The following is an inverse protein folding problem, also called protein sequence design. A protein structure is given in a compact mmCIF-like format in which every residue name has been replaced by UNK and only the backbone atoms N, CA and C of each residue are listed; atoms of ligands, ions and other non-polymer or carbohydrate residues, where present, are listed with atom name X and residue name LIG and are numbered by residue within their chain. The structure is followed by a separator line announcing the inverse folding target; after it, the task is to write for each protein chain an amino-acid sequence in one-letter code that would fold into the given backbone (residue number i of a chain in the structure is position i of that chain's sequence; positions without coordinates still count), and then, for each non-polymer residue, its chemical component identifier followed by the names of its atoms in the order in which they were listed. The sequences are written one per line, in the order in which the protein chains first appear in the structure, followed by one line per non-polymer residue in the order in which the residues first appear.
data_IF_200630099926
#
_entry.id   IF_200630099926
#
_cell.length_a   1.000
_cell.length_b   1.000
_cell.length_c   1.000
_cell.angle_alpha   90.00
_cell.angle_beta   90.00
_cell.angle_gamma   90.00
#
_symmetry.space_group_name_H-M   'P 1'
#
loop_
_entity.id
_entity.type
_entity.pdbx_description
1 polymer ?
#
# COMPACT_ATOMS: atom_id res chain seq x y z
N UNK A 1 31.94 -65.61 -52.55
CA UNK A 1 32.23 -65.02 -53.26
C UNK A 1 31.82 -63.42 -53.50
N UNK A 2 30.62 -63.09 -53.30
CA UNK A 2 30.04 -62.27 -53.19
C UNK A 2 30.72 -60.45 -53.19
N UNK A 3 31.45 -60.95 -51.98
CA UNK A 3 32.28 -59.35 -51.51
C UNK A 3 33.53 -58.99 -52.72
N UNK A 4 34.11 -60.26 -53.38
CA UNK A 4 35.13 -60.48 -54.40
C UNK A 4 34.73 -59.42 -55.43
N UNK A 5 33.78 -59.36 -55.95
CA UNK A 5 33.34 -58.15 -57.09
C UNK A 5 33.18 -57.16 -56.59
N UNK A 6 33.05 -56.70 -55.03
CA UNK A 6 32.57 -55.55 -54.72
C UNK A 6 34.06 -55.05 -54.14
N UNK A 7 35.20 -55.32 -53.75
CA UNK A 7 36.54 -55.49 -53.63
C UNK A 7 36.98 -55.00 -55.21
N UNK A 8 36.85 -55.93 -56.03
CA UNK A 8 37.69 -55.94 -57.26
C UNK A 8 37.08 -54.72 -57.89
N UNK A 9 35.71 -53.89 -57.67
CA UNK A 9 35.23 -52.71 -58.24
C UNK A 9 36.16 -51.85 -57.29
N UNK A 10 36.07 -51.56 -56.12
CA UNK A 10 36.61 -50.41 -55.58
C UNK A 10 38.40 -50.49 -55.57
N UNK A 11 38.81 -51.58 -55.68
CA UNK A 11 40.50 -51.53 -56.28
C UNK A 11 40.25 -50.68 -57.39
N UNK A 12 39.61 -51.49 -58.25
CA UNK A 12 39.50 -50.96 -59.74
C UNK A 12 38.98 -49.22 -59.73
N UNK A 13 37.95 -48.44 -58.92
CA UNK A 13 37.96 -47.50 -58.99
C UNK A 13 39.27 -46.45 -57.95
N UNK A 14 39.84 -46.96 -57.08
CA UNK A 14 41.32 -46.29 -56.51
C UNK A 14 42.26 -46.08 -57.27
N UNK A 15 42.32 -47.19 -58.09
CA UNK A 15 43.59 -47.62 -59.55
C UNK A 15 43.06 -45.90 -60.18
N UNK A 16 42.11 -46.12 -60.63
CA UNK A 16 41.43 -45.03 -61.70
C UNK A 16 41.94 -43.85 -61.29
N UNK A 17 41.17 -43.35 -59.94
CA UNK A 17 41.66 -41.64 -59.39
C UNK A 17 43.44 -41.61 -59.05
N UNK A 18 44.00 -43.13 -58.74
CA UNK A 18 45.68 -42.76 -58.27
C UNK A 18 46.19 -42.47 -59.77
N UNK A 19 45.77 -42.94 -60.88
CA UNK A 19 45.56 -42.80 -62.06
C UNK A 19 45.84 -41.02 -62.41
N UNK A 20 44.54 -41.09 -62.24
CA UNK A 20 44.03 -39.27 -62.92
C UNK A 20 44.96 -38.02 -61.77
N UNK A 21 45.02 -38.06 -60.60
CA UNK A 21 45.75 -37.86 -59.99
C UNK A 21 47.44 -37.94 -60.20
N UNK A 22 47.88 -38.87 -60.50
CA UNK A 22 49.58 -38.92 -61.10
C UNK A 22 49.78 -37.94 -62.63
N UNK A 23 48.57 -38.20 -63.26
CA UNK A 23 49.01 -37.16 -64.41
C UNK A 23 48.04 -35.68 -64.27
N UNK A 24 47.21 -35.56 -63.48
CA UNK A 24 47.29 -34.05 -62.83
C UNK A 24 48.44 -33.98 -62.38
N UNK A 25 49.60 -34.22 -61.47
CA UNK A 25 50.42 -33.90 -60.96
C UNK A 25 51.69 -33.77 -62.08
N UNK A 26 51.58 -35.23 -63.23
CA UNK A 26 52.59 -34.66 -63.95
C UNK A 26 52.35 -33.45 -65.06
N UNK A 27 50.82 -33.69 -65.44
CA UNK A 27 50.41 -32.14 -66.29
C UNK A 27 50.83 -31.09 -66.00
N UNK A 28 50.73 -30.34 -64.26
CA UNK A 28 50.89 -29.26 -63.75
C UNK A 28 52.25 -28.90 -63.51
N UNK A 29 53.02 -30.28 -63.17
CA UNK A 29 54.51 -30.07 -62.91
C UNK A 29 55.37 -30.45 -64.35
N UNK A 30 55.34 -30.82 -65.06
CA UNK A 30 55.91 -30.95 -65.95
C UNK A 30 55.27 -30.81 -67.92
N UNK A 31 54.44 -30.06 -67.56
CA UNK A 31 53.78 -29.53 -68.52
C UNK A 31 53.19 -30.89 -70.03
N UNK A 32 53.01 -32.13 -69.34
CA UNK A 32 52.87 -32.97 -70.30
C UNK A 32 51.70 -33.17 -70.24
N UNK A 33 51.51 -33.59 -71.91
CA UNK A 33 49.22 -33.16 -72.42
C UNK A 33 48.70 -34.79 -72.11
N UNK A 34 49.87 -35.94 -72.47
CA UNK A 34 49.43 -36.87 -72.93
C UNK A 34 48.17 -37.72 -71.43
N UNK A 35 47.34 -37.09 -71.22
CA UNK A 35 46.31 -37.75 -70.64
C UNK A 35 45.09 -39.42 -71.24
N UNK A 36 45.62 -40.25 -71.42
CA UNK A 36 44.65 -41.20 -71.83
C UNK A 36 42.96 -41.16 -71.07
N UNK A 37 41.91 -40.52 -71.61
CA UNK A 37 40.76 -40.22 -71.48
C UNK A 37 40.38 -41.63 -71.61
N UNK A 38 40.54 -42.71 -72.70
CA UNK A 38 40.30 -43.66 -73.39
C UNK A 38 40.73 -44.94 -71.85
N UNK A 39 41.38 -44.78 -71.38
CA UNK A 39 41.78 -45.82 -70.86
C UNK A 39 41.27 -45.24 -69.09
N UNK A 40 40.71 -43.95 -68.53
CA UNK A 40 40.61 -43.73 -67.24
C UNK A 40 39.51 -44.24 -67.17
N UNK A 41 38.40 -43.54 -68.02
CA UNK A 41 36.71 -43.44 -68.06
C UNK A 41 36.01 -45.03 -68.35
N UNK A 42 36.30 -45.91 -68.61
CA UNK A 42 36.25 -47.06 -68.30
C UNK A 42 36.38 -47.83 -67.46
N UNK A 43 37.30 -47.75 -66.88
CA UNK A 43 38.22 -48.19 -65.55
C UNK A 43 37.63 -47.21 -64.64
N UNK A 44 36.87 -46.11 -64.48
CA UNK A 44 36.56 -45.50 -63.46
C UNK A 44 34.67 -45.41 -63.22
N UNK A 45 34.44 -45.35 -64.47
CA UNK A 45 32.83 -45.48 -64.56
C UNK A 45 32.42 -47.12 -64.35
N UNK A 46 33.44 -48.29 -65.17
CA UNK A 46 33.15 -49.45 -64.76
C UNK A 46 33.30 -50.17 -63.27
N UNK A 47 34.45 -49.44 -62.43
CA UNK A 47 34.76 -49.63 -61.26
C UNK A 47 33.11 -49.43 -60.21
N UNK A 48 32.39 -48.39 -60.64
CA UNK A 48 31.72 -47.63 -60.37
C UNK A 48 30.12 -48.40 -59.99
N UNK A 49 30.40 -49.09 -61.26
CA UNK A 49 29.34 -49.99 -61.35
C UNK A 49 28.86 -51.26 -60.97
N UNK A 50 30.20 -51.70 -61.17
CA UNK A 50 30.75 -53.15 -60.30
C UNK A 50 30.61 -53.39 -59.08
N UNK A 51 30.69 -51.89 -58.26
CA UNK A 51 30.86 -51.62 -56.44
C UNK A 51 29.41 -51.28 -55.59
N UNK A 52 28.57 -50.54 -56.88
CA UNK A 52 27.29 -50.57 -56.58
C UNK A 52 26.40 -51.86 -56.82
N UNK A 53 26.48 -52.83 -58.03
CA UNK A 53 26.02 -53.63 -58.21
C UNK A 53 26.38 -54.75 -57.64
N UNK A 54 27.40 -54.79 -56.94
CA UNK A 54 28.10 -55.90 -56.08
C UNK A 54 27.69 -55.92 -54.90
N UNK A 55 26.65 -54.33 -54.08
CA UNK A 55 26.40 -54.46 -53.06
C UNK A 55 25.41 -54.85 -52.99
N UNK A 56 24.24 -54.80 -54.13
CA UNK A 56 22.96 -54.98 -53.94
C UNK A 56 22.38 -56.37 -53.53
N UNK A 57 23.25 -57.18 -53.84
CA UNK A 57 23.07 -58.79 -54.25
C UNK A 57 23.71 -59.56 -53.22
N UNK A 58 23.80 -58.84 -51.74
CA UNK A 58 23.72 -59.41 -50.52
C UNK A 58 22.54 -59.56 -50.15
N UNK A 59 21.79 -61.03 -49.56
CA UNK A 59 20.32 -60.99 -48.66
C UNK A 59 20.80 -60.82 -47.53
N UNK A 60 19.83 -60.18 -46.70
CA UNK A 60 19.68 -60.04 -45.45
C UNK A 60 20.22 -60.82 -44.66
N UNK A 61 21.31 -60.83 -43.99
CA UNK A 61 21.86 -62.00 -42.93
C UNK A 61 20.98 -61.82 -41.28
N UNK A 62 21.33 -62.45 -40.69
CA UNK A 62 20.39 -62.40 -39.33
C UNK A 62 21.13 -61.40 -38.55
N UNK A 63 21.69 -60.43 -39.34
CA UNK A 63 22.08 -58.96 -38.23
C UNK A 63 21.27 -57.88 -38.75
N UNK A 64 20.39 -57.85 -39.80
CA UNK A 64 19.12 -57.11 -39.94
C UNK A 64 18.11 -57.39 -39.09
N UNK A 65 17.73 -58.72 -39.16
CA UNK A 65 16.50 -58.64 -38.08
C UNK A 65 17.10 -58.65 -36.39
N UNK A 66 18.24 -58.65 -36.35
CA UNK A 66 19.01 -58.08 -34.81
C UNK A 66 18.58 -56.93 -35.01
N UNK A 67 19.06 -56.26 -35.58
CA UNK A 67 19.06 -54.84 -35.92
C UNK A 67 17.53 -53.81 -36.05
N UNK A 68 16.33 -54.74 -36.34
CA UNK A 68 15.08 -54.34 -36.06
C UNK A 68 14.51 -55.11 -35.08
N UNK A 69 14.90 -55.82 -33.81
CA UNK A 69 14.94 -56.05 -32.53
C UNK A 69 15.54 -55.27 -31.53
N UNK A 70 16.38 -54.32 -31.75
CA UNK A 70 17.36 -53.22 -31.42
C UNK A 70 16.39 -52.32 -31.59
N UNK A 71 15.87 -51.82 -32.69
CA UNK A 71 15.34 -50.32 -32.96
C UNK A 71 13.91 -50.55 -32.29
N UNK A 72 13.19 -51.58 -31.94
CA UNK A 72 11.61 -51.45 -31.75
C UNK A 72 12.08 -51.38 -30.21
N UNK A 73 12.70 -52.10 -29.49
CA UNK A 73 13.68 -52.00 -28.04
C UNK A 73 13.82 -50.61 -27.58
N UNK A 74 14.40 -49.98 -28.49
CA UNK A 74 15.03 -48.18 -28.71
C UNK A 74 13.98 -47.54 -28.29
N UNK A 75 13.00 -47.84 -29.57
CA UNK A 75 11.89 -47.28 -29.58
C UNK A 75 10.61 -47.21 -28.58
N UNK A 76 10.46 -48.07 -27.91
CA UNK A 76 9.57 -48.62 -26.43
C UNK A 76 10.39 -47.51 -25.62
N UNK A 77 11.63 -47.67 -25.68
CA UNK A 77 12.54 -47.06 -24.54
C UNK A 77 12.38 -45.42 -24.43
N UNK A 78 12.48 -44.96 -26.05
CA UNK A 78 12.30 -43.62 -26.20
C UNK A 78 11.17 -42.93 -25.59
N UNK A 79 9.83 -44.04 -26.33
CA UNK A 79 8.38 -43.70 -25.61
C UNK A 79 8.18 -43.53 -23.73
N UNK A 80 8.98 -44.67 -23.23
CA UNK A 80 8.66 -44.30 -21.85
C UNK A 80 9.43 -43.38 -21.10
N UNK A 81 10.73 -43.00 -21.84
CA UNK A 81 11.03 -41.89 -21.23
C UNK A 81 10.60 -40.46 -21.81
N UNK A 82 10.30 -40.40 -22.78
CA UNK A 82 9.44 -39.14 -23.35
C UNK A 82 7.85 -39.07 -22.18
N UNK A 83 7.91 -39.81 -22.06
CA UNK A 83 6.53 -40.17 -21.00
C UNK A 83 6.60 -39.69 -19.56
N UNK A 84 7.89 -40.21 -19.02
CA UNK A 84 8.96 -39.87 -18.15
C UNK A 84 8.93 -38.31 -18.06
N UNK A 85 9.47 -37.98 -18.95
CA UNK A 85 9.71 -36.58 -19.06
C UNK A 85 8.74 -35.50 -19.10
N UNK A 86 7.60 -35.91 -19.34
CA UNK A 86 6.08 -35.12 -19.53
C UNK A 86 5.74 -35.26 -18.00
N UNK A 87 5.63 -36.67 -17.18
CA UNK A 87 5.52 -36.45 -16.14
C UNK A 87 6.08 -35.38 -15.36
N UNK A 88 7.72 -35.39 -15.33
CA UNK A 88 8.39 -34.87 -14.35
C UNK A 88 8.12 -33.14 -14.53
N UNK A 89 8.08 -32.84 -16.26
CA UNK A 89 7.57 -31.85 -16.59
C UNK A 89 6.42 -30.93 -15.41
N UNK A 90 5.22 -31.72 -15.86
CA UNK A 90 3.84 -31.44 -14.73
C UNK A 90 4.08 -31.43 -13.35
N UNK A 91 5.03 -31.67 -12.61
CA UNK A 91 5.68 -32.19 -11.09
C UNK A 91 6.21 -31.23 -11.00
N UNK A 92 7.36 -30.63 -12.31
CA UNK A 92 8.24 -29.42 -11.83
C UNK A 92 7.20 -28.00 -11.70
N UNK A 93 5.94 -27.97 -13.06
CA UNK A 93 5.33 -27.11 -13.34
C UNK A 93 4.12 -26.95 -11.43
N UNK A 94 3.54 -28.19 -11.02
CA UNK A 94 3.35 -28.14 -10.08
C UNK A 94 3.49 -27.66 -8.98
N UNK A 95 5.10 -28.14 -8.93
CA UNK A 95 5.64 -27.22 -7.39
C UNK A 95 6.26 -25.86 -7.69
N UNK A 96 6.24 -25.56 -9.52
CA UNK A 96 7.06 -24.07 -9.42
C UNK A 96 5.67 -23.15 -8.93
N UNK A 97 4.48 -23.98 -9.45
CA UNK A 97 2.84 -23.21 -8.76
C UNK A 97 2.95 -23.05 -7.46
N UNK A 98 3.06 -23.99 -6.45
CA UNK A 98 3.28 -23.94 -5.00
C UNK A 98 4.02 -23.06 -4.90
N UNK A 99 5.68 -23.07 -5.34
CA UNK A 99 6.70 -22.15 -4.78
C UNK A 99 5.84 -20.64 -4.62
N UNK A 100 5.30 -20.15 -5.85
CA UNK A 100 4.73 -18.76 -5.78
C UNK A 100 3.77 -18.68 -4.93
N UNK A 101 2.29 -19.94 -4.50
CA UNK A 101 1.98 -19.64 -3.60
C UNK A 101 2.24 -19.35 -2.42
N UNK A 102 3.17 -19.79 -2.00
CA UNK A 102 3.56 -19.92 -0.77
C UNK A 102 4.74 -18.31 -0.31
N UNK A 103 5.00 -17.92 -1.97
CA UNK A 103 5.49 -17.00 -1.90
C UNK A 103 4.48 -15.26 -1.55
N UNK A 104 3.34 -15.77 -2.26
CA UNK A 104 1.91 -14.57 -1.80
C UNK A 104 1.82 -14.61 -0.67
N UNK A 105 1.98 -15.98 -0.20
CA UNK A 105 1.70 -15.78 1.61
C UNK A 105 2.82 -15.07 2.52
N UNK A 106 3.87 -15.17 1.33
CA UNK A 106 5.06 -13.81 1.96
C UNK A 106 4.30 -12.72 1.97
N UNK A 107 3.69 -12.29 1.00
CA UNK A 107 2.81 -10.89 1.37
C UNK A 107 1.62 -10.78 2.42
N UNK A 108 1.50 -11.68 3.10
CA UNK A 108 0.89 -12.20 4.73
C UNK A 108 1.93 -11.54 5.95
N UNK A 109 3.17 -11.67 5.40
CA UNK A 109 4.27 -11.28 6.45
C UNK A 109 3.98 -9.87 6.17
N UNK A 110 4.50 -9.25 5.29
CA UNK A 110 3.93 -7.40 5.20
C UNK A 110 2.69 -7.30 6.07
N UNK A 111 1.41 -7.90 6.13
CA UNK A 111 0.91 -7.83 6.93
C UNK A 111 0.26 -7.94 8.17
N UNK A 112 1.18 -8.80 8.05
CA UNK A 112 1.39 -9.17 10.12
C UNK A 112 2.70 -8.09 10.41
N UNK A 113 3.55 -8.03 9.79
CA UNK A 113 4.41 -6.37 10.08
C UNK A 113 3.14 -5.35 10.70
N UNK A 114 2.65 -5.02 9.83
CA UNK A 114 1.64 -4.06 9.88
C UNK A 114 0.78 -3.96 11.28
N UNK A 115 0.40 -5.14 10.94
CA UNK A 115 -0.86 -5.51 12.26
C UNK A 115 -0.19 -5.48 13.41
N UNK A 116 0.99 -5.77 13.68
CA UNK A 116 2.06 -5.47 14.89
C UNK A 116 2.59 -4.39 15.08
N UNK A 117 2.73 -3.43 13.63
CA UNK A 117 2.91 -1.95 14.19
C UNK A 117 1.41 -1.03 14.83
N UNK A 118 0.51 -1.27 14.45
CA UNK A 118 -0.95 -1.15 14.37
C UNK A 118 -1.37 -1.38 16.10
N UNK A 119 -0.83 -2.89 16.47
CA UNK A 119 -1.25 -3.08 17.92
C UNK A 119 -0.22 -2.28 18.85
N UNK A 120 1.07 -2.13 18.14
CA UNK A 120 1.89 -1.24 18.93
C UNK A 120 1.46 0.10 19.52
N UNK A 121 0.90 0.49 18.22
CA UNK A 121 -0.03 2.09 18.46
C UNK A 121 -1.02 1.61 19.11
N UNK A 122 -1.78 1.38 18.72
CA UNK A 122 -2.91 0.72 19.79
C UNK A 122 -2.38 0.86 21.33
N UNK A 123 -1.77 -0.14 21.84
CA UNK A 123 -1.30 -0.15 23.34
C UNK A 123 -0.33 1.28 23.45
N UNK A 124 -0.20 1.67 23.31
CA UNK A 124 0.08 3.33 23.40
C UNK A 124 -1.21 4.57 23.55
N UNK A 125 -1.74 3.90 22.41
CA UNK A 125 -3.21 4.85 22.60
C UNK A 125 -3.83 4.80 24.29
N UNK A 126 -4.32 3.64 24.55
CA UNK A 126 -4.57 2.69 25.56
C UNK A 126 -3.82 3.19 26.86
N UNK A 127 -2.51 3.44 26.78
CA UNK A 127 -2.06 3.69 27.87
C UNK A 127 -2.14 4.98 28.32
N UNK A 128 -2.41 5.89 27.01
CA UNK A 128 -2.69 7.65 27.22
C UNK A 128 -3.59 7.41 27.89
N UNK A 129 -5.36 7.34 27.24
CA UNK A 129 -6.11 7.31 27.85
C UNK A 129 -6.65 6.63 29.11
N UNK A 130 -6.08 5.82 29.36
CA UNK A 130 -6.02 5.68 30.61
C UNK A 130 -5.26 6.42 31.56
N UNK A 131 -4.20 7.03 31.30
CA UNK A 131 -3.51 8.26 32.46
C UNK A 131 -4.67 9.76 31.72
N UNK A 132 -5.01 9.73 31.09
CA UNK A 132 -6.25 10.90 30.79
C UNK A 132 -7.33 10.78 31.69
N UNK A 133 -8.04 9.72 31.77
CA UNK A 133 -9.36 9.01 32.55
C UNK A 133 -9.12 9.56 33.76
N UNK A 134 -7.99 8.94 34.12
CA UNK A 134 -7.64 9.14 35.53
C UNK A 134 -7.60 10.58 35.85
N UNK A 135 -6.70 11.34 34.99
CA UNK A 135 -6.67 12.97 35.25
C UNK A 135 -8.17 13.51 35.21
N UNK A 136 -9.01 13.15 34.48
CA UNK A 136 -10.40 13.63 34.12
C UNK A 136 -10.84 13.30 35.20
N UNK A 137 -10.84 12.15 36.23
CA UNK A 137 -11.47 11.93 37.14
C UNK A 137 -10.86 12.19 38.65
N UNK A 138 -9.70 13.00 38.51
CA UNK A 138 -9.12 13.56 39.18
C UNK A 138 -9.78 14.81 39.64
N UNK A 139 -9.78 15.54 38.28
CA UNK A 139 -10.54 16.96 38.30
C UNK A 139 -11.84 17.07 38.36
N UNK A 140 -12.64 15.91 38.18
CA UNK A 140 -13.76 15.79 38.23
C UNK A 140 -14.31 15.65 40.16
N UNK A 141 -13.57 15.09 41.11
CA UNK A 141 -13.52 15.01 41.88
C UNK A 141 -13.21 16.45 42.75
N UNK A 142 -11.98 17.12 42.31
CA UNK A 142 -11.63 18.89 42.64
C UNK A 142 -12.75 19.41 42.44
N UNK A 143 -13.34 19.65 41.29
CA UNK A 143 -14.48 20.17 40.77
C UNK A 143 -15.72 19.87 41.91
N UNK A 144 -15.98 18.33 42.05
CA UNK A 144 -17.72 18.51 43.30
C UNK A 144 -17.16 18.83 44.46
N UNK A 145 -15.41 19.22 45.01
CA UNK A 145 -15.37 19.48 46.65
C UNK A 145 -15.59 21.17 46.78
N UNK A 146 -14.90 21.27 45.12
CA UNK A 146 -15.20 23.43 45.17
C UNK A 146 -16.10 23.67 44.83
N UNK A 147 -17.22 23.15 44.31
CA UNK A 147 -18.84 23.22 43.96
C UNK A 147 -19.56 23.22 45.73
N UNK A 148 -19.26 22.31 46.25
CA UNK A 148 -19.73 22.26 47.81
C UNK A 148 -19.00 23.14 48.79
N UNK A 149 -18.11 23.93 48.47
CA UNK A 149 -17.42 24.95 49.26
C UNK A 149 -17.96 26.13 48.99
N UNK A 150 -17.93 26.48 47.50
CA UNK A 150 -18.99 27.46 46.82
C UNK A 150 -19.90 27.96 47.11
N UNK A 151 -21.16 26.78 47.68
CA UNK A 151 -22.13 26.54 48.27
C UNK A 151 -22.41 27.32 49.38
N UNK A 152 -21.39 26.21 50.17
CA UNK A 152 -21.57 26.91 51.44
C UNK A 152 -20.97 28.12 51.77
N UNK A 153 -20.26 28.69 50.96
CA UNK A 153 -20.12 30.14 51.34
C UNK A 153 -21.26 30.67 50.57
N UNK A 154 -21.71 30.80 49.62
CA UNK A 154 -23.41 31.40 49.40
C UNK A 154 -24.15 31.56 50.21
N UNK A 155 -24.19 30.19 51.28
CA UNK A 155 -25.14 29.96 52.17
C UNK A 155 -24.95 30.73 53.20
N UNK A 156 -23.65 30.76 53.22
CA UNK A 156 -23.45 31.90 54.92
C UNK A 156 -23.04 33.58 54.19
N UNK A 157 -22.99 33.78 53.13
CA UNK A 157 -23.20 35.00 52.73
C UNK A 157 -24.99 35.62 52.81
N UNK A 158 -25.57 34.78 52.20
CA UNK A 158 -26.51 35.08 52.56
C UNK A 158 -27.54 35.42 53.93
N UNK A 159 -26.78 34.39 55.09
CA UNK A 159 -27.34 34.50 56.27
C UNK A 159 -26.46 35.78 56.76
N UNK A 160 -25.46 36.13 56.46
CA UNK A 160 -25.23 37.59 57.01
C UNK A 160 -25.66 38.94 56.11
N UNK A 161 -25.85 38.63 54.97
CA UNK A 161 -27.29 39.69 54.72
C UNK A 161 -28.14 39.50 54.83
N UNK A 162 -29.03 38.74 55.57
CA UNK A 162 -30.51 38.73 55.99
C UNK A 162 -29.81 39.27 57.35
N UNK A 163 -29.13 39.30 58.46
CA UNK A 163 -28.58 40.01 59.28
C UNK A 163 -28.32 41.50 59.41
N UNK A 164 -27.66 41.61 58.31
CA UNK A 164 -27.04 43.38 58.00
C UNK A 164 -28.77 43.89 57.29
N UNK A 165 -29.50 43.41 56.46
CA UNK A 165 -30.54 43.84 56.51
C UNK A 165 -31.55 43.81 57.72
N UNK A 166 -31.36 42.89 58.38
CA UNK A 166 -32.54 43.34 60.12
C UNK A 166 -31.69 44.55 60.30
N UNK A 167 -30.43 44.57 60.79
CA UNK A 167 -30.28 45.73 61.75
C UNK A 167 -30.06 46.85 61.25
N UNK A 168 -30.23 47.16 59.17
CA UNK A 168 -30.37 48.25 58.80
C UNK A 168 -31.48 48.84 58.85
N UNK A 169 -32.99 48.03 59.06
CA UNK A 169 -33.81 48.13 59.45
C UNK A 169 -34.11 48.59 61.03
N UNK A 170 -33.38 48.22 61.77
CA UNK A 170 -33.84 48.56 63.18
C UNK A 170 -33.35 49.85 63.59
N UNK A 171 -32.15 49.81 62.37
CA UNK A 171 -31.23 51.59 62.33
C UNK A 171 -32.08 52.40 61.53
N UNK A 172 -33.01 51.86 60.77
CA UNK A 172 -33.96 53.45 60.21
C UNK A 172 -34.64 53.42 61.17
N UNK A 173 -35.60 52.52 61.74
CA UNK A 173 -36.70 52.86 62.59
C UNK A 173 -36.17 53.71 63.59
N UNK A 174 -34.82 53.35 63.97
CA UNK A 174 -34.22 54.80 65.74
C UNK A 174 -34.08 55.88 65.08
N UNK A 175 -33.62 55.82 63.54
CA UNK A 175 -32.92 56.83 62.83
C UNK A 175 -34.74 57.98 62.62
N UNK A 176 -35.89 57.34 62.78
CA UNK A 176 -37.17 57.71 61.94
C UNK A 176 -37.59 58.55 63.60
N UNK A 177 -37.60 57.54 65.06
CA UNK A 177 -38.04 58.14 66.29
C UNK A 177 -36.78 58.80 66.62
N UNK A 178 -35.92 59.77 65.68
CA UNK A 178 -34.91 60.82 66.24
C UNK A 178 -35.04 62.05 64.96
N UNK A 179 -36.19 62.16 64.47
CA UNK A 179 -36.42 62.90 63.63
C UNK A 179 -37.82 63.84 64.07
N UNK A 180 -38.13 63.94 65.93
CA UNK A 180 -38.65 65.02 65.80
C UNK A 180 -37.39 66.14 66.94
N UNK A 181 -36.52 66.13 66.34
CA UNK A 181 -35.36 67.28 66.43
C UNK A 181 -34.27 67.43 65.68
N UNK A 182 -34.08 68.81 65.30
CA UNK A 182 -33.27 69.75 64.45
C UNK A 182 -33.54 69.76 63.00
N UNK A 183 -34.11 70.22 62.64
CA UNK A 183 -33.91 70.91 61.22
C UNK A 183 -32.17 71.59 61.05
N UNK A 184 -31.89 71.43 59.92
CA UNK A 184 -30.78 72.42 58.96
C UNK A 184 -29.72 72.20 58.51
N UNK A 185 -29.33 71.46 57.59
CA UNK A 185 -28.41 72.30 56.32
C UNK A 185 -27.93 71.36 55.41
N UNK A 186 -28.58 71.68 54.02
CA UNK A 186 -27.90 72.12 52.93
C UNK A 186 -26.88 71.22 52.26
N UNK A 187 -27.00 70.67 50.92
CA UNK A 187 -26.23 70.91 49.92
C UNK A 187 -25.73 69.24 49.40
N UNK A 188 -25.98 68.87 48.21
CA UNK A 188 -25.45 68.24 46.50
C UNK A 188 -24.72 67.53 46.42
N UNK A 189 -25.03 66.79 45.53
CA UNK A 189 -23.95 66.02 44.53
C UNK A 189 -23.38 65.07 44.81
N UNK A 190 -23.02 64.18 44.32
CA UNK A 190 -23.32 63.44 42.59
C UNK A 190 -22.98 61.70 42.31
N UNK A 191 -24.02 60.82 41.76
CA UNK A 191 -24.02 60.17 40.28
C UNK A 191 -22.98 59.86 40.07
N UNK A 192 -22.41 58.16 40.34
CA UNK A 192 -22.03 57.20 38.97
C UNK A 192 -22.99 56.23 39.54
N UNK A 193 -23.50 55.55 38.65
CA UNK A 193 -23.45 54.30 37.43
C UNK A 193 -22.43 53.55 37.75
N UNK A 194 -22.30 51.82 37.56
CA UNK A 194 -23.02 51.39 37.27
C UNK A 194 -23.12 49.78 37.16
N UNK A 195 -24.42 49.77 37.21
CA UNK A 195 -24.54 48.30 37.50
C UNK A 195 -25.06 47.58 35.89
N UNK A 196 -23.79 46.69 35.82
CA UNK A 196 -24.05 45.42 34.78
C UNK A 196 -25.14 44.80 35.32
N UNK A 197 -26.25 44.30 34.79
CA UNK A 197 -27.53 44.17 34.90
C UNK A 197 -27.59 42.83 34.11
N UNK A 198 -27.38 41.75 34.23
CA UNK A 198 -27.82 40.18 33.66
C UNK A 198 -29.47 40.56 33.31
N UNK A 199 -29.62 39.69 32.34
CA UNK A 199 -31.64 39.67 32.43
C UNK A 199 -32.38 40.72 32.14
N UNK A 200 -32.63 40.54 30.60
CA UNK A 200 -34.09 40.06 29.38
C UNK A 200 -34.70 40.51 28.46
N UNK A 201 -34.41 39.68 27.33
CA UNK A 201 -35.40 39.61 26.62
C UNK A 201 -35.21 41.10 25.78
N UNK A 202 -34.52 41.15 24.95
CA UNK A 202 -34.22 41.34 23.03
C UNK A 202 -33.68 41.26 22.08
N UNK A 203 -34.07 39.96 21.46
CA UNK A 203 -33.56 39.60 20.18
C UNK A 203 -32.38 38.50 20.01
N UNK A 204 -32.14 37.95 19.10
CA UNK A 204 -30.85 36.90 18.67
C UNK A 204 -29.62 38.46 18.83
N UNK A 205 -29.21 38.23 19.49
CA UNK A 205 -28.34 39.72 19.63
C UNK A 205 -26.92 39.20 18.89
N UNK A 206 -26.26 38.32 18.43
CA UNK A 206 -25.29 37.66 18.07
C UNK A 206 -25.40 37.72 16.41
N UNK A 207 -24.22 38.62 15.87
CA UNK A 207 -24.40 38.90 14.12
C UNK A 207 -23.47 37.76 13.46
N UNK A 208 -23.71 37.15 12.40
CA UNK A 208 -23.40 36.39 11.45
C UNK A 208 -22.37 37.26 10.64
N UNK A 209 -21.03 37.48 9.91
CA UNK A 209 -21.07 38.35 8.99
C UNK A 209 -21.49 37.07 7.49
N UNK A 210 -21.40 38.13 6.15
CA UNK A 210 -21.17 36.86 5.01
C UNK A 210 -19.74 35.96 5.23
N UNK A 211 -18.95 36.52 6.07
CA UNK A 211 -17.16 35.91 5.79
C UNK A 211 -17.36 34.98 7.06
N UNK A 212 -18.45 34.40 7.42
CA UNK A 212 -18.48 33.27 8.44
C UNK A 212 -18.24 33.81 9.85
N UNK A 213 -18.03 34.76 10.63
CA UNK A 213 -17.61 35.13 11.34
C UNK A 213 -18.71 35.40 12.21
N UNK A 214 -19.14 34.97 13.05
CA UNK A 214 -20.07 35.81 14.74
C UNK A 214 -18.99 36.91 15.12
N UNK A 215 -20.14 37.94 15.63
CA UNK A 215 -19.74 39.00 16.72
C UNK A 215 -20.76 39.13 17.42
N UNK A 216 -20.26 39.53 18.58
CA UNK A 216 -21.07 39.24 20.04
C UNK A 216 -21.25 41.06 20.32
N UNK A 217 -22.45 41.24 21.36
CA UNK A 217 -22.26 42.66 21.77
C UNK A 217 -21.24 43.22 22.72
N UNK A 218 -20.84 44.07 22.36
CA UNK A 218 -19.30 45.35 22.62
C UNK A 218 -17.96 44.10 21.59
N UNK A 219 -17.95 43.45 21.04
CA UNK A 219 -16.87 43.06 20.11
C UNK A 219 -16.40 44.25 19.52
N UNK A 220 -15.36 44.34 18.58
CA UNK A 220 -14.49 45.09 18.46
C UNK A 220 -15.17 45.66 16.78
N UNK A 221 -16.10 44.96 16.17
CA UNK A 221 -16.56 44.75 14.87
C UNK A 221 -18.35 44.46 15.02
N UNK A 222 -19.05 44.37 16.37
CA UNK A 222 -20.08 44.32 16.28
C UNK A 222 -21.00 45.15 15.69
N UNK A 223 -20.59 46.53 15.75
CA UNK A 223 -21.62 47.39 15.05
C UNK A 223 -21.42 47.66 13.79
N UNK A 224 -19.37 47.05 13.31
CA UNK A 224 -19.45 47.58 11.89
C UNK A 224 -20.22 46.69 10.77
N UNK A 225 -21.01 45.56 11.68
CA UNK A 225 -21.91 44.33 11.05
C UNK A 225 -23.13 45.00 10.94
N UNK A 226 -23.59 45.62 9.64
CA UNK A 226 -24.88 46.21 9.53
C UNK A 226 -25.63 45.46 8.39
N UNK A 227 -25.13 44.47 8.22
CA UNK A 227 -25.79 43.68 6.57
C UNK A 227 -25.50 42.23 7.38
N UNK A 228 -26.27 41.41 8.15
CA UNK A 228 -25.89 40.08 9.14
C UNK A 228 -26.51 39.33 8.30
N UNK A 229 -26.12 38.01 7.82
CA UNK A 229 -26.21 37.01 7.02
C UNK A 229 -27.25 36.12 8.27
N UNK A 230 -27.19 36.26 9.23
CA UNK A 230 -27.60 35.41 9.86
C UNK A 230 -27.70 35.88 11.78
N UNK A 231 -28.74 36.07 12.28
CA UNK A 231 -28.53 36.61 13.93
C UNK A 231 -28.99 34.73 14.88
N UNK A 232 -27.65 35.19 15.96
CA UNK A 232 -27.74 34.09 16.47
C UNK A 232 -28.17 34.37 18.24
N UNK A 233 -28.84 33.75 19.21
CA UNK A 233 -29.27 34.20 20.33
C UNK A 233 -28.01 33.49 21.50
N UNK A 234 -27.14 32.58 20.71
CA UNK A 234 -26.14 32.54 21.95
C UNK A 234 -25.03 32.08 20.78
N UNK A 235 -23.30 31.97 21.37
CA UNK A 235 -22.43 31.85 20.61
C UNK A 235 -22.67 30.08 19.95
N UNK A 236 -22.91 29.36 21.18
CA UNK A 236 -22.61 27.97 20.58
C UNK A 236 -23.85 28.16 19.31
N UNK A 237 -24.53 28.54 19.24
CA UNK A 237 -25.59 28.27 18.16
C UNK A 237 -24.99 29.04 17.18
N UNK A 238 -24.14 29.96 16.58
CA UNK A 238 -23.19 30.45 15.76
C UNK A 238 -22.25 29.24 15.20
N UNK A 239 -21.37 28.92 16.29
CA UNK A 239 -20.52 27.88 16.08
C UNK A 239 -21.16 26.79 15.47
N UNK A 240 -22.17 26.15 16.12
CA UNK A 240 -22.68 24.90 15.75
C UNK A 240 -23.43 25.22 14.23
N UNK A 241 -23.83 26.48 13.78
CA UNK A 241 -23.94 26.96 12.45
C UNK A 241 -22.96 27.18 11.53
N UNK A 242 -21.41 27.18 11.73
CA UNK A 242 -20.31 26.87 11.35
C UNK A 242 -19.56 28.41 11.45
N UNK A 243 -19.83 29.39 12.22
CA UNK A 243 -19.36 30.67 12.20
C UNK A 243 -17.94 30.33 13.39
N UNK A 244 -17.51 31.15 12.77
CA UNK A 244 -16.13 31.12 13.90
C UNK A 244 -15.82 32.65 14.26
N UNK A 245 -15.30 32.72 15.52
CA UNK A 245 -14.69 33.98 16.42
C UNK A 245 -13.85 35.35 15.51
N UNK A 246 -13.66 35.92 15.67
CA UNK A 246 -12.90 37.10 15.28
C UNK A 246 -11.09 36.87 15.26
N UNK A 247 -10.65 36.71 14.35
CA UNK A 247 -9.37 36.92 14.62
C UNK A 247 -9.13 38.08 15.11
N UNK A 248 -8.01 38.07 16.60
CA UNK A 248 -7.10 39.13 16.81
C UNK A 248 -6.07 39.53 16.28
#
# INVERSE_FOLDING_TARGET
MEMAFAFLGFFAFLFSLGYGVYHLVRYVLKKEKRFSKKLFWPLFIGGLILLFTGAALTEPDAAAANADKKYSALNTEYKSLKQEHEALEKEYEAISSEAKKLKDDTKDQDKLKQLEKENSELKKTQKSLKAENKELQEKQKQLKDDTKTAKAENEALQQDKTKLEKQLKEAQNRTASTKENSEHSSTSTNKSNETSSADTAEGCLIKGSKNGIYHTPGSTYYDRTTDPAAMFCSVEEAEAAGYRAPKR
#
